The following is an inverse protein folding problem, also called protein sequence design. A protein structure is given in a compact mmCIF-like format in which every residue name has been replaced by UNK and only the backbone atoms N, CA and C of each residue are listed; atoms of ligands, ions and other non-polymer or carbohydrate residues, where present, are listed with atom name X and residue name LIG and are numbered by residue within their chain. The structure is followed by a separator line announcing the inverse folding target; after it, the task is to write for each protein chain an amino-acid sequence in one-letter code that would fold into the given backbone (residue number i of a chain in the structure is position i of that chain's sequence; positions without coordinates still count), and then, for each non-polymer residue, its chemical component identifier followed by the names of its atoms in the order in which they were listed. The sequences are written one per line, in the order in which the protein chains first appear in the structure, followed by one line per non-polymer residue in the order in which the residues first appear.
data_IF_384761884643
#
_entry.id   IF_384761884643
#
_cell.length_a   1.000
_cell.length_b   1.000
_cell.length_c   1.000
_cell.angle_alpha   90.00
_cell.angle_beta   90.00
_cell.angle_gamma   90.00
#
_symmetry.space_group_name_H-M   'P 1'
#
loop_
_entity.id
_entity.type
_entity.pdbx_description
1 polymer ?
#
# COMPACT_ATOMS: atom_id res chain seq x y z
N UNK A 1 7.27 9.75 6.47
CA UNK A 1 5.94 9.75 5.47
C UNK A 1 5.35 8.38 6.30
N UNK A 2 4.58 8.24 6.47
CA UNK A 2 4.14 6.55 7.61
C UNK A 2 3.49 6.11 6.26
N UNK A 3 3.47 4.87 5.33
CA UNK A 3 2.24 4.37 4.78
C UNK A 3 1.32 3.42 5.66
N UNK A 4 0.16 3.10 5.12
CA UNK A 4 -0.91 2.62 6.41
C UNK A 4 -2.13 2.17 5.22
N UNK A 5 -2.50 0.87 5.25
CA UNK A 5 -3.56 0.44 4.80
C UNK A 5 -4.45 0.04 5.47
N UNK A 6 -5.46 0.85 5.45
CA UNK A 6 -7.14 0.51 6.28
C UNK A 6 -7.72 -0.34 4.85
N UNK A 7 -8.84 -1.09 6.31
CA UNK A 7 -9.70 -1.86 5.85
C UNK A 7 -11.45 -1.60 6.76
N UNK A 8 -12.41 -0.84 6.14
CA UNK A 8 -13.80 -0.88 6.85
C UNK A 8 -14.88 -1.26 5.97
N UNK A 9 -15.71 -2.50 6.35
CA UNK A 9 -16.48 -2.95 5.73
C UNK A 9 -15.44 -3.63 4.51
N UNK A 10 -16.29 -3.50 2.88
CA UNK A 10 -15.56 -4.27 1.87
C UNK A 10 -14.81 -2.83 1.56
N UNK A 11 -14.33 -1.82 2.10
CA UNK A 11 -13.64 -0.45 1.44
C UNK A 11 -11.80 -0.54 2.06
N UNK A 12 -11.05 -0.52 0.98
CA UNK A 12 -9.61 -0.56 1.54
C UNK A 12 -9.40 0.59 1.59
N UNK A 13 -8.51 1.51 2.07
CA UNK A 13 -7.63 2.68 1.47
C UNK A 13 -6.44 2.67 1.57
N UNK A 14 -5.51 3.61 1.28
CA UNK A 14 -4.05 3.55 1.10
C UNK A 14 -3.85 5.08 1.75
N UNK A 15 -3.09 5.21 2.91
CA UNK A 15 -3.01 6.34 3.72
C UNK A 15 -1.11 6.85 3.51
N UNK A 16 -1.10 7.67 2.95
CA UNK A 16 0.09 8.17 3.10
C UNK A 16 0.46 9.60 3.88
N UNK A 17 0.84 9.40 4.81
CA UNK A 17 0.71 10.49 5.58
C UNK A 17 -0.06 10.82 6.37
N UNK A 18 -1.01 10.23 6.86
CA UNK A 18 -2.41 10.20 7.87
C UNK A 18 -3.44 10.02 6.50
N UNK A 19 -2.89 10.50 5.30
CA UNK A 19 -3.96 11.57 4.48
C UNK A 19 -4.33 10.08 3.23
N UNK A 20 -5.54 10.28 2.77
CA UNK A 20 -6.49 9.01 2.57
C UNK A 20 -6.02 9.63 0.67
N UNK A 21 -4.93 8.76 0.49
CA UNK A 21 -4.74 8.75 -1.30
C UNK A 21 -4.79 8.21 -2.88
N UNK A 22 -5.71 6.50 -2.41
CA UNK A 22 -6.40 5.61 -3.15
C UNK A 22 -7.39 5.38 -2.23
N UNK A 23 -8.55 4.58 -2.65
CA UNK A 23 -9.42 4.39 -1.96
C UNK A 23 -10.53 3.63 -2.95
N UNK A 24 -10.71 2.00 -2.36
CA UNK A 24 -11.42 1.33 -3.75
C UNK A 24 -12.43 0.54 -2.52
N UNK A 25 -13.42 -0.33 -3.16
CA UNK A 25 -14.36 -1.06 -2.58
C UNK A 25 -14.16 -1.98 -3.19
N UNK A 26 -14.24 -3.31 -2.15
CA UNK A 26 -14.03 -5.01 -3.29
C UNK A 26 -15.25 -4.89 -3.84
N UNK A 27 -15.48 -5.71 -5.02
CA UNK A 27 -16.55 -6.51 -5.70
C UNK A 27 -16.69 -8.01 -4.84
N UNK A 28 -17.98 -8.15 -5.01
CA UNK A 28 -18.39 -9.63 -4.42
C UNK A 28 -17.53 -10.77 -4.46
N UNK A 29 -17.01 -10.81 -5.91
CA UNK A 29 -16.21 -11.92 -6.49
C UNK A 29 -14.45 -11.13 -6.46
N UNK A 30 -14.23 -10.19 -6.00
CA UNK A 30 -12.85 -9.69 -6.18
C UNK A 30 -12.11 -10.44 -5.31
N UNK A 31 -11.05 -11.08 -6.03
CA UNK A 31 -9.58 -12.18 -5.44
C UNK A 31 -8.69 -10.74 -5.23
N UNK A 32 -8.43 -9.91 -5.83
CA UNK A 32 -7.17 -8.90 -5.54
C UNK A 32 -7.56 -7.65 -5.87
N UNK A 33 -7.06 -6.75 -5.06
CA UNK A 33 -7.62 -5.50 -5.01
C UNK A 33 -6.05 -4.38 -5.87
N UNK A 34 -5.92 -3.64 -6.30
CA UNK A 34 -4.37 -2.65 -6.04
C UNK A 34 -4.88 -1.29 -5.56
N UNK A 35 -4.56 -0.54 -5.45
CA UNK A 35 -4.72 0.73 -5.10
C UNK A 35 -3.36 1.66 -5.13
N UNK A 36 -2.90 2.63 -6.11
CA UNK A 36 -2.07 3.19 -6.50
C UNK A 36 -1.87 4.87 -6.01
N UNK A 37 -0.83 5.43 -5.77
CA UNK A 37 -0.68 6.87 -5.28
C UNK A 37 0.71 7.61 -6.05
N UNK A 38 1.01 8.51 -6.55
CA UNK A 38 2.32 9.29 -6.95
C UNK A 38 2.06 9.91 -5.57
N UNK A 39 3.68 10.15 -4.84
CA UNK A 39 3.65 10.89 -3.93
C UNK A 39 4.59 11.55 -4.42
N UNK A 40 4.95 13.09 -3.98
CA UNK A 40 6.14 13.96 -4.44
C UNK A 40 7.23 13.53 -3.18
N UNK A 41 8.78 12.77 -3.25
CA UNK A 41 9.59 13.23 -2.29
C UNK A 41 10.94 14.30 -2.28
N UNK A 42 10.97 14.71 -3.16
CA UNK A 42 11.57 15.96 -3.28
C UNK A 42 11.19 17.14 -4.39
N UNK A 43 12.22 17.74 -4.63
CA UNK A 43 12.04 19.17 -5.53
C UNK A 43 11.26 18.55 -7.18
N UNK A 44 12.07 17.46 -7.78
CA UNK A 44 11.18 16.87 -8.79
C UNK A 44 11.35 15.20 -8.62
N UNK A 45 11.27 14.79 -7.54
CA UNK A 45 11.13 13.22 -7.54
C UNK A 45 9.75 12.98 -6.91
N UNK A 46 9.16 12.12 -7.87
CA UNK A 46 8.42 11.11 -7.57
C UNK A 46 8.47 9.76 -7.68
N UNK A 47 7.74 9.02 -6.42
CA UNK A 47 7.35 7.76 -6.25
C UNK A 47 6.14 7.07 -6.27
N UNK A 48 5.67 6.69 -6.94
CA UNK A 48 4.92 5.31 -7.16
C UNK A 48 4.39 4.54 -6.46
N UNK A 49 3.70 4.73 -5.58
CA UNK A 49 3.28 4.10 -4.18
C UNK A 49 2.11 2.39 -4.95
N UNK A 50 1.97 1.45 -4.61
CA UNK A 50 1.23 0.31 -5.18
C UNK A 50 0.78 -0.59 -3.73
N UNK A 51 0.03 -0.72 -3.69
CA UNK A 51 -0.27 -1.61 -2.60
C UNK A 51 -1.21 -2.63 -2.95
N UNK A 52 -1.32 -3.83 -3.78
CA UNK A 52 -1.83 -5.64 -3.83
C UNK A 52 -2.42 -5.75 -2.39
N UNK A 53 -3.41 -6.04 -2.35
CA UNK A 53 -4.39 -6.62 -1.08
C UNK A 53 -4.52 -8.07 -2.12
N UNK A 54 -4.25 -9.05 -1.55
CA UNK A 54 -4.52 -10.61 -1.61
C UNK A 54 -5.79 -10.97 -0.87
N UNK A 55 -7.03 -11.14 -1.57
CA UNK A 55 -8.32 -11.71 -0.38
C UNK A 55 -8.55 -13.16 -0.89
N UNK A 56 -7.76 -13.67 -1.69
CA UNK A 56 -8.15 -15.40 -2.35
C UNK A 56 -7.98 -16.62 -1.01
N UNK A 57 -6.82 -16.00 -0.18
CA UNK A 57 -6.80 -17.12 0.71
C UNK A 57 -7.14 -17.25 1.72
N UNK A 58 -8.06 -16.29 1.95
CA UNK A 58 -8.70 -15.98 3.16
C UNK A 58 -7.88 -14.91 4.59
N UNK A 59 -7.16 -15.39 4.40
CA UNK A 59 -6.14 -14.31 4.59
C UNK A 59 -5.75 -12.72 4.09
N UNK A 60 -5.65 -11.91 4.30
CA UNK A 60 -5.47 -10.63 3.65
C UNK A 60 -3.69 -10.41 3.31
N UNK A 61 -3.15 -10.73 2.39
CA UNK A 61 -1.89 -11.16 1.65
C UNK A 61 -1.79 -9.40 1.18
N UNK A 62 -0.94 -8.63 1.72
CA UNK A 62 -0.49 -7.35 1.55
C UNK A 62 0.84 -6.81 1.00
N UNK A 63 0.77 -6.41 0.14
CA UNK A 63 2.16 -6.29 -0.86
C UNK A 63 2.47 -4.68 -1.58
N UNK A 64 2.72 -4.00 -0.84
CA UNK A 64 3.47 -2.80 -1.14
C UNK A 64 4.90 -2.40 -2.21
N UNK A 65 4.74 -1.52 -3.17
CA UNK A 65 5.90 -1.35 -4.25
C UNK A 65 6.14 0.31 -4.09
N UNK A 66 7.17 0.62 -4.17
CA UNK A 66 7.77 1.58 -4.63
C UNK A 66 8.51 1.75 -5.90
N UNK A 67 7.44 2.19 -7.26
CA UNK A 67 8.55 2.31 -8.46
C UNK A 67 8.40 1.46 -9.23
N UNK A 68 7.75 -0.22 -8.40
CA UNK A 68 7.82 -1.38 -8.83
C UNK A 68 8.61 -2.51 -8.14
N UNK A 69 9.39 -1.61 -7.24
CA UNK A 69 10.37 -2.49 -6.08
C UNK A 69 9.45 -2.84 -4.81
N UNK A 70 9.27 -4.30 -4.47
CA UNK A 70 8.81 -4.37 -3.28
C UNK A 70 9.52 -4.33 -2.08
N UNK A 71 8.37 -2.98 -1.30
CA UNK A 71 9.17 -2.54 0.19
C UNK A 71 9.06 -3.71 1.26
N UNK A 72 7.63 -4.06 1.46
CA UNK A 72 6.78 -5.28 2.49
C UNK A 72 5.94 -5.80 1.56
N UNK A 73 6.01 -6.87 2.00
CA UNK A 73 4.97 -8.00 2.01
C UNK A 73 4.71 -8.80 3.52
N UNK A 74 3.05 -8.63 3.70
CA UNK A 74 2.60 -9.28 4.29
C UNK A 74 1.47 -10.51 4.31
N UNK A 75 1.51 -11.81 4.91
CA UNK A 75 0.52 -12.03 5.02
C UNK A 75 -0.24 -12.67 6.41
N UNK A 76 -1.49 -12.27 6.48
CA UNK A 76 -2.13 -12.11 7.63
C UNK A 76 -3.25 -11.13 8.49
N UNK A 77 -3.91 -11.15 9.15
CA UNK A 77 -4.98 -10.27 9.47
C UNK A 77 -4.42 -8.37 9.75
N UNK A 78 -5.12 -7.60 9.32
CA UNK A 78 -4.73 -6.38 8.45
C UNK A 78 -4.36 -5.73 10.34
N UNK A 79 -2.81 -5.33 9.94
CA UNK A 79 -2.28 -3.53 9.90
C UNK A 79 -0.92 -3.39 10.02
N UNK A 80 -0.73 -3.53 8.78
CA UNK A 80 0.72 -3.06 8.36
C UNK A 80 1.52 -1.45 8.47
N UNK A 81 2.23 -0.91 9.47
CA UNK A 81 2.81 0.19 10.00
C UNK A 81 4.62 0.13 9.10
N UNK A 82 4.15 0.44 7.84
CA UNK A 82 5.83 1.00 7.48
C UNK A 82 6.46 1.89 7.45
N UNK A 83 7.34 1.60 7.83
CA UNK A 83 8.43 2.71 8.00
C UNK A 83 9.09 3.40 6.96
N UNK A 84 8.98 4.80 6.57
CA UNK A 84 9.09 5.21 5.09
C UNK A 84 11.02 5.45 5.34
N UNK A 85 11.49 5.20 6.36
CA UNK A 85 13.34 5.49 6.33
C UNK A 85 13.78 4.33 5.57
N UNK A 86 12.74 3.00 5.09
CA UNK A 86 13.26 2.10 4.47
C UNK A 86 12.89 2.40 2.81
N UNK A 87 11.98 3.23 2.73
CA UNK A 87 11.79 3.19 1.24
C UNK A 87 12.57 4.27 0.51
N UNK A 88 13.49 5.18 1.42
CA UNK A 88 14.53 5.76 0.94
C UNK A 88 16.13 5.22 0.90
N UNK A 89 16.56 3.74 1.18
CA UNK A 89 17.52 3.11 1.28
C UNK A 89 18.04 2.25 0.58
N UNK A 90 18.38 3.12 -0.89
CA UNK A 90 19.22 2.00 -1.84
C UNK A 90 19.92 3.40 -2.21
N UNK A 91 21.32 3.76 -1.49
CA UNK A 91 22.19 4.41 -2.05
C UNK A 91 23.56 3.86 -1.21
N UNK A 92 23.61 2.93 -2.05
CA UNK A 92 25.13 2.47 -3.27
C UNK A 92 25.36 1.65 -3.96
#
# INVERSE_FOLDING_TARGET
MEVKITKSGSTFGLLVGGLTRAKRVAEADCLRISLSTTIQTGYEWHENLEAIIDLSAGDVALELKANGKEITKYGGACSVNVNPNKIGANSK
#
